data_IF_526427384181
#
_entry.id   IF_526427384181
#
_cell.length_a   1.000
_cell.length_b   1.000
_cell.length_c   1.000
_cell.angle_alpha   90.00
_cell.angle_beta   90.00
_cell.angle_gamma   90.00
#
_symmetry.space_group_name_H-M   'P 1'
#
loop_
_entity.id
_entity.type
_entity.pdbx_description
1 polymer ?
#
# COMPACT_ATOMS: atom_id res chain seq x y z
N UNK A 1 -21.27 26.60 -34.36
CA UNK A 1 -20.81 25.74 -33.40
C UNK A 1 -19.59 24.95 -33.63
N UNK A 2 -19.75 24.99 -32.69
CA UNK A 2 -17.93 23.76 -32.49
C UNK A 2 -18.28 23.46 -31.03
N UNK A 3 -18.31 21.99 -30.92
CA UNK A 3 -18.30 21.40 -29.42
C UNK A 3 -16.59 20.91 -29.10
N UNK A 4 -16.31 21.47 -27.79
CA UNK A 4 -15.03 21.16 -27.58
C UNK A 4 -15.13 19.98 -27.32
N UNK A 5 -13.60 18.85 -27.53
CA UNK A 5 -13.28 17.66 -27.19
C UNK A 5 -13.30 17.73 -25.61
N UNK A 6 -13.39 16.12 -25.07
CA UNK A 6 -13.03 16.07 -23.73
C UNK A 6 -11.72 15.98 -23.73
N UNK A 7 -11.03 16.84 -22.35
CA UNK A 7 -9.83 16.83 -22.35
C UNK A 7 -9.24 15.39 -22.01
N UNK A 8 -8.42 14.56 -22.48
CA UNK A 8 -7.88 13.35 -22.09
C UNK A 8 -7.62 13.30 -20.45
N UNK A 9 -7.53 13.08 -19.69
CA UNK A 9 -7.09 12.89 -18.55
C UNK A 9 -5.79 12.50 -18.16
N UNK A 10 -4.69 13.47 -19.08
CA UNK A 10 -3.48 12.77 -17.99
C UNK A 10 -3.15 13.05 -16.91
N UNK A 11 -3.58 11.85 -15.78
CA UNK A 11 -2.83 11.29 -14.44
C UNK A 11 -1.29 11.60 -15.18
N UNK A 12 -0.51 11.77 -14.97
CA UNK A 12 1.13 11.97 -14.86
C UNK A 12 1.39 10.87 -14.12
N UNK A 13 2.12 9.95 -14.06
CA UNK A 13 2.25 9.06 -13.51
C UNK A 13 3.37 9.44 -12.21
N UNK A 14 2.84 9.66 -11.35
CA UNK A 14 3.88 10.62 -10.47
C UNK A 14 4.88 9.16 -9.78
N UNK A 15 5.37 8.13 -10.46
CA UNK A 15 6.08 7.15 -9.61
C UNK A 15 7.78 7.65 -9.38
N UNK A 16 8.11 7.37 -8.20
CA UNK A 16 9.59 7.74 -7.98
C UNK A 16 10.56 6.79 -8.74
N UNK A 17 10.11 5.53 -8.94
CA UNK A 17 11.24 4.72 -9.58
C UNK A 17 10.51 3.53 -10.19
N UNK A 18 10.58 3.07 -11.69
CA UNK A 18 9.91 2.29 -12.43
C UNK A 18 9.92 0.96 -11.71
N UNK A 19 8.56 0.34 -11.46
CA UNK A 19 8.07 -0.96 -11.04
C UNK A 19 8.74 -2.19 -11.82
N UNK A 20 9.15 -3.33 -11.35
CA UNK A 20 9.71 -4.35 -11.84
C UNK A 20 8.75 -5.39 -12.00
N UNK A 21 7.86 -5.95 -12.38
CA UNK A 21 7.17 -7.22 -12.20
C UNK A 21 7.84 -8.01 -11.79
N UNK A 22 7.42 -8.88 -10.47
CA UNK A 22 7.63 -9.78 -9.89
C UNK A 22 6.95 -10.80 -9.36
N UNK A 23 7.17 -12.25 -9.37
CA UNK A 23 6.69 -13.23 -8.78
C UNK A 23 7.53 -13.77 -7.48
N UNK A 24 7.67 -12.97 -6.95
CA UNK A 24 8.38 -13.85 -5.35
C UNK A 24 7.82 -13.93 -4.48
N UNK A 25 8.01 -14.88 -3.50
CA UNK A 25 7.31 -15.14 -1.78
C UNK A 25 7.61 -13.93 -1.20
N UNK A 26 6.56 -13.49 -0.63
CA UNK A 26 7.02 -12.26 0.23
C UNK A 26 5.96 -12.41 1.53
N UNK A 27 7.02 -11.86 2.76
CA UNK A 27 6.05 -12.16 4.30
C UNK A 27 6.33 -10.29 4.50
N UNK A 28 5.30 -9.93 5.53
CA UNK A 28 5.40 -9.00 5.81
C UNK A 28 5.02 -9.34 7.28
N UNK A 29 5.83 -8.29 7.98
CA UNK A 29 5.83 -8.12 10.08
C UNK A 29 5.33 -6.84 9.84
N UNK A 30 4.52 -6.96 11.21
CA UNK A 30 3.60 -5.72 11.29
C UNK A 30 4.72 -5.20 12.49
N UNK A 31 5.24 -4.20 12.67
CA UNK A 31 6.23 -3.86 13.68
C UNK A 31 5.59 -2.84 14.63
N UNK A 32 4.55 -1.98 14.20
CA UNK A 32 3.68 -0.77 14.53
C UNK A 32 2.70 -2.24 15.28
N UNK A 33 2.83 -1.44 16.80
CA UNK A 33 2.05 -2.51 17.97
C UNK A 33 0.51 -1.66 18.22
N UNK A 34 0.65 -0.47 17.90
CA UNK A 34 -0.75 0.16 18.34
C UNK A 34 -0.96 1.23 16.91
N UNK A 35 -1.91 1.97 17.13
CA UNK A 35 -2.24 3.24 16.28
C UNK A 35 -3.77 3.73 17.04
N UNK A 36 -3.19 4.51 17.22
CA UNK A 36 -3.04 5.78 17.66
C UNK A 36 -4.59 7.00 16.98
N UNK A 37 -5.58 7.58 16.83
CA UNK A 37 -6.40 8.27 16.41
C UNK A 37 -7.81 8.42 16.78
N UNK A 38 -8.35 9.53 15.51
CA UNK A 38 -9.68 10.25 16.10
C UNK A 38 -10.91 9.32 15.22
N UNK A 39 -12.15 8.87 15.70
CA UNK A 39 -13.36 8.35 14.80
C UNK A 39 -13.97 9.07 14.18
N UNK A 40 -14.30 8.46 13.32
CA UNK A 40 -15.19 9.56 12.36
C UNK A 40 -16.62 8.82 12.60
N UNK A 41 -16.68 7.11 12.24
CA UNK A 41 -17.59 6.75 12.89
C UNK A 41 -17.50 5.85 13.54
N UNK A 42 -18.92 5.18 14.48
CA UNK A 42 -18.86 3.64 15.03
C UNK A 42 -20.11 3.22 14.88
N UNK A 43 -20.07 1.75 14.75
CA UNK A 43 -21.27 1.30 14.71
C UNK A 43 -21.29 0.06 15.05
N UNK A 44 -22.33 -0.78 15.51
CA UNK A 44 -22.23 -2.29 15.84
C UNK A 44 -21.40 -3.18 15.54
N UNK A 45 -21.20 -2.83 13.79
CA UNK A 45 -20.32 -4.22 13.24
C UNK A 45 -18.80 -3.64 12.97
N UNK A 46 -18.86 -2.12 13.19
CA UNK A 46 -17.22 -1.49 12.90
C UNK A 46 -17.32 -0.02 13.15
N UNK A 47 -15.95 0.55 13.38
CA UNK A 47 -15.46 1.45 13.59
C UNK A 47 -14.42 2.21 11.93
N UNK A 48 -14.79 3.68 11.60
CA UNK A 48 -14.12 4.06 11.01
C UNK A 48 -13.02 5.38 11.92
N UNK A 49 -11.91 5.47 11.56
CA UNK A 49 -11.31 6.25 12.76
C UNK A 49 -9.36 6.80 11.38
N UNK A 50 -9.29 7.88 11.55
CA UNK A 50 -8.24 8.57 11.36
C UNK A 50 -6.83 8.53 12.38
N UNK A 51 -5.82 8.26 11.72
CA UNK A 51 -4.63 8.27 12.59
C UNK A 51 -3.42 8.82 11.95
N UNK A 52 -2.91 9.92 12.49
CA UNK A 52 -1.60 10.48 12.44
C UNK A 52 -0.35 9.01 11.49
N UNK A 53 -0.28 8.19 12.64
CA UNK A 53 0.68 7.43 12.80
C UNK A 53 0.91 6.22 11.88
N UNK A 54 1.92 5.87 10.92
CA UNK A 54 2.28 4.85 10.10
C UNK A 54 2.04 3.72 10.64
N UNK A 55 1.44 2.95 9.79
CA UNK A 55 1.51 0.87 10.08
C UNK A 55 3.02 0.46 9.34
N UNK A 56 3.83 0.54 10.53
CA UNK A 56 5.44 0.31 10.20
C UNK A 56 5.37 -1.33 9.75
N UNK A 57 6.14 -1.55 8.83
CA UNK A 57 6.43 -2.75 8.29
C UNK A 57 7.98 -2.96 7.93
N UNK A 58 8.02 -4.46 8.03
CA UNK A 58 9.47 -5.09 7.76
C UNK A 58 9.00 -6.35 6.88
N UNK A 59 9.10 -6.12 5.30
CA UNK A 59 9.08 -7.02 4.57
C UNK A 59 10.48 -7.67 3.79
N UNK A 60 10.32 -9.02 3.89
CA UNK A 60 11.04 -9.87 3.81
C UNK A 60 10.39 -10.32 2.31
N UNK A 61 11.38 -10.36 1.33
CA UNK A 61 11.45 -10.90 -0.57
C UNK A 61 12.26 -12.11 -1.00
N UNK A 62 11.83 -12.75 -1.17
CA UNK A 62 12.78 -13.89 -1.42
C UNK A 62 13.21 -13.77 -2.91
N UNK A 63 14.35 -13.70 -3.07
CA UNK A 63 15.23 -13.76 -4.48
C UNK A 63 14.71 -14.94 -5.51
N UNK A 64 15.37 -14.87 -6.38
CA UNK A 64 15.21 -16.11 -7.48
C UNK A 64 16.67 -16.80 -7.17
N UNK A 65 17.94 -15.96 -6.67
CA UNK A 65 18.89 -16.79 -5.83
C UNK A 65 18.80 -17.47 -5.05
N UNK A 66 17.46 -17.62 -4.11
CA UNK A 66 16.83 -18.07 -2.81
C UNK A 66 17.56 -17.18 -1.43
N UNK A 67 17.77 -16.20 -2.17
CA UNK A 67 18.77 -14.72 -0.62
C UNK A 67 17.26 -14.39 -0.08
N UNK A 68 16.97 -13.93 0.82
CA UNK A 68 15.74 -13.15 1.46
C UNK A 68 16.78 -11.65 1.63
N UNK A 69 15.98 -10.71 1.05
CA UNK A 69 16.18 -9.14 1.30
C UNK A 69 14.89 -8.83 2.19
N UNK A 70 15.97 -8.07 3.18
CA UNK A 70 14.61 -7.20 4.17
C UNK A 70 14.73 -5.78 3.92
N UNK A 71 13.58 -5.17 3.73
CA UNK A 71 12.73 -3.66 3.26
C UNK A 71 12.59 -3.55 4.66
N UNK A 72 12.35 -1.95 5.49
CA UNK A 72 11.48 -1.64 5.99
C UNK A 72 10.86 -0.33 5.70
N UNK A 73 9.42 -0.42 6.23
CA UNK A 73 8.67 0.78 5.37
C UNK A 73 7.53 0.90 6.05
N UNK A 74 5.95 1.04 5.41
CA UNK A 74 4.85 1.71 5.86
C UNK A 74 4.32 1.53 4.87
N UNK A 75 2.79 0.59 5.17
CA UNK A 75 1.42 0.65 5.09
C UNK A 75 0.72 1.58 3.87
N UNK A 76 0.88 1.72 3.12
CA UNK A 76 0.61 3.18 2.36
C UNK A 76 -0.98 2.32 1.75
N UNK A 77 -1.56 1.69 1.69
CA UNK A 77 -2.92 0.70 0.86
C UNK A 77 -3.15 -0.41 1.39
N UNK A 78 -4.50 -1.16 1.78
CA UNK A 78 -4.96 -2.19 1.54
C UNK A 78 -6.47 -2.33 0.57
N UNK A 79 -6.29 -2.95 -0.15
CA UNK A 79 -7.82 -3.09 -1.25
C UNK A 79 -7.64 -4.56 -1.30
N UNK A 80 -9.35 -4.84 -1.23
CA UNK A 80 -10.13 -6.14 -1.52
C UNK A 80 -10.24 -6.34 -3.06
N UNK A 81 -9.19 -7.19 -3.23
CA UNK A 81 -9.46 -8.16 -4.99
C UNK A 81 -10.43 -8.85 -4.88
N UNK A 82 -11.02 -9.49 -6.21
CA UNK A 82 -11.96 -10.34 -6.33
C UNK A 82 -11.44 -11.69 -5.78
N UNK A 83 -12.19 -12.49 -5.14
CA UNK A 83 -12.68 -13.81 -5.00
C UNK A 83 -11.64 -13.29 -3.49
N UNK A 84 -12.26 -12.54 -2.54
CA UNK A 84 -11.72 -12.46 -1.27
C UNK A 84 -10.13 -12.64 -0.95
N UNK A 85 -9.62 -12.17 -1.76
CA UNK A 85 -8.42 -11.69 -1.74
C UNK A 85 -8.32 -10.47 -1.24
N UNK A 86 -6.74 -9.79 -0.80
CA UNK A 86 -6.12 -8.71 -0.15
C UNK A 86 -4.90 -8.35 -1.33
N UNK A 87 -4.75 -7.06 -1.57
CA UNK A 87 -3.34 -6.33 -2.05
C UNK A 87 -2.99 -5.41 -1.21
N UNK A 88 -2.08 -5.48 -0.70
CA UNK A 88 -1.63 -4.66 0.24
C UNK A 88 0.09 -4.10 -0.87
N UNK A 89 0.16 -2.71 0.12
CA UNK A 89 1.02 -1.52 -1.13
C UNK A 89 1.91 -0.81 0.02
N UNK A 90 3.31 -1.15 0.12
CA UNK A 90 3.95 -0.87 1.03
C UNK A 90 5.04 0.23 0.14
N UNK A 91 4.90 1.42 1.12
CA UNK A 91 6.40 2.15 0.82
C UNK A 91 7.62 2.58 1.27
N UNK A 92 8.47 2.13 0.49
CA UNK A 92 9.99 1.30 1.49
C UNK A 92 10.64 2.76 2.24
N UNK A 93 11.42 3.01 3.41
CA UNK A 93 11.88 3.93 3.65
C UNK A 93 13.36 4.39 3.19
N UNK A 94 14.13 3.43 2.57
CA UNK A 94 15.43 3.95 1.94
C UNK A 94 14.98 2.78 0.77
N UNK A 95 15.37 3.69 -0.47
CA UNK A 95 15.33 3.01 -1.86
C UNK A 95 16.55 1.63 -2.58
#
# INVERSE_FOLDING_TARGET
MITPDPKGTHTSDRRRAPRRETKSPVSVQLTTTQLDGISDNLSKTGILFFTDGDLRVTVSVQGEDGETKQYTGQLVRCERIQGGRRGWAVEFEDP
#
